data_IF_289879454133
#
_entry.id   IF_289879454133
#
_cell.length_a   1.000
_cell.length_b   1.000
_cell.length_c   1.000
_cell.angle_alpha   90.00
_cell.angle_beta   90.00
_cell.angle_gamma   90.00
#
_symmetry.space_group_name_H-M   'P 1'
#
loop_
_entity.id
_entity.type
_entity.pdbx_description
1 polymer ?
#
# COMPACT_ATOMS: atom_id res chain seq x y z
N UNK A 1 -18.31 18.13 4.83
CA UNK A 1 -16.88 18.31 5.82
C UNK A 1 -16.55 19.74 5.99
N UNK A 2 -16.03 19.84 6.76
CA UNK A 2 -15.91 21.77 6.62
C UNK A 2 -14.33 22.08 5.91
N UNK A 3 -13.01 20.85 5.97
CA UNK A 3 -12.26 21.16 5.60
C UNK A 3 -11.68 19.91 5.38
N UNK A 4 -10.33 19.85 4.89
CA UNK A 4 -9.40 18.84 4.68
C UNK A 4 -8.23 18.72 5.37
N UNK A 5 -8.26 17.63 6.26
CA UNK A 5 -6.32 17.51 7.38
C UNK A 5 -5.66 16.43 6.95
N UNK A 6 -4.50 17.37 7.04
CA UNK A 6 -3.69 16.33 6.30
C UNK A 6 -2.42 15.58 7.83
N UNK A 7 -2.52 14.52 7.94
CA UNK A 7 -1.92 13.65 8.84
C UNK A 7 -0.57 13.34 8.00
N UNK A 8 0.64 13.11 9.00
CA UNK A 8 1.68 12.71 8.38
C UNK A 8 2.69 11.56 9.43
N UNK A 9 3.60 10.88 8.83
CA UNK A 9 3.82 9.62 9.65
C UNK A 9 5.24 9.40 9.26
N UNK A 10 6.43 9.34 9.86
CA UNK A 10 7.39 8.27 9.46
C UNK A 10 7.98 6.77 9.74
N UNK A 11 6.55 6.20 10.52
CA UNK A 11 6.62 5.29 10.86
C UNK A 11 5.75 4.18 10.58
N UNK A 12 4.29 4.89 10.50
CA UNK A 12 3.27 4.32 10.13
C UNK A 12 2.42 3.78 11.36
N UNK A 13 2.98 4.65 12.57
CA UNK A 13 2.59 4.35 14.14
C UNK A 13 2.23 5.57 14.19
N UNK A 14 2.57 6.24 14.28
CA UNK A 14 2.82 7.46 14.94
C UNK A 14 2.42 8.29 13.75
N UNK A 15 1.36 9.54 14.13
CA UNK A 15 0.70 10.17 13.26
C UNK A 15 0.34 11.88 13.54
N UNK A 16 1.22 12.03 12.79
CA UNK A 16 0.93 14.05 13.44
C UNK A 16 -0.25 14.93 12.28
N UNK A 17 -0.93 15.32 13.06
CA UNK A 17 -1.72 16.34 12.21
C UNK A 17 -0.65 17.77 11.55
N UNK A 18 -0.22 17.80 10.31
CA UNK A 18 0.95 18.79 10.09
C UNK A 18 -0.08 19.82 8.96
N UNK A 19 -1.50 19.59 8.82
CA UNK A 19 -2.02 21.07 8.09
C UNK A 19 -3.51 20.69 7.68
N UNK A 20 -4.01 21.92 7.62
CA UNK A 20 -5.63 21.98 7.08
C UNK A 20 -5.91 22.80 6.05
N UNK A 21 -6.24 22.09 5.03
CA UNK A 21 -6.61 23.00 3.65
C UNK A 21 -8.13 23.28 3.61
N UNK A 22 -8.04 24.63 3.99
CA UNK A 22 -8.99 25.10 3.54
C UNK A 22 -10.23 25.70 2.44
N UNK A 23 -11.78 25.40 2.14
CA UNK A 23 -12.15 25.87 1.23
C UNK A 23 -12.31 27.04 1.22
N UNK A 24 -11.84 27.70 2.31
CA UNK A 24 -11.79 29.11 1.40
C UNK A 24 -10.90 29.88 1.02
N UNK A 25 -9.58 28.80 0.65
CA UNK A 25 -8.64 29.33 -0.36
C UNK A 25 -8.80 28.65 -1.61
N UNK A 26 -10.01 28.69 -2.12
CA UNK A 26 -10.55 27.95 -3.40
C UNK A 26 -11.68 28.41 -4.04
N UNK A 27 -12.29 28.29 -4.74
CA UNK A 27 -13.66 28.65 -5.54
C UNK A 27 -14.74 28.59 -5.17
N UNK A 28 -14.74 27.01 -3.47
CA UNK A 28 -16.03 26.80 -3.09
C UNK A 28 -16.19 27.99 -1.95
N UNK A 29 -15.03 28.75 -1.72
CA UNK A 29 -15.04 29.55 -0.65
C UNK A 29 -15.68 29.46 0.95
N UNK A 30 -15.26 30.02 1.88
CA UNK A 30 -15.30 29.92 3.39
C UNK A 30 -16.43 29.73 3.87
N UNK A 31 -17.77 29.60 3.26
CA UNK A 31 -18.98 29.10 4.00
C UNK A 31 -19.28 27.87 3.17
N UNK A 32 -18.32 27.30 2.20
CA UNK A 32 -18.32 25.83 2.29
C UNK A 32 -18.24 24.85 3.39
N UNK A 33 -19.18 23.78 3.49
CA UNK A 33 -19.30 22.86 4.16
C UNK A 33 -19.03 21.08 3.52
N UNK A 34 -18.79 20.98 2.42
CA UNK A 34 -19.03 20.21 1.16
C UNK A 34 -17.49 19.92 0.60
N UNK A 35 -16.47 19.78 1.48
CA UNK A 35 -15.47 18.88 1.62
C UNK A 35 -15.24 17.48 1.58
N UNK A 36 -15.43 17.34 0.30
CA UNK A 36 -15.34 15.71 -0.10
C UNK A 36 -14.18 15.05 -0.87
N UNK A 37 -13.72 14.17 -1.17
CA UNK A 37 -13.27 13.31 -1.37
C UNK A 37 -11.89 13.99 -2.12
N UNK A 38 -10.65 13.94 -2.02
CA UNK A 38 -9.51 13.91 -2.36
C UNK A 38 -8.89 13.20 -2.41
N UNK A 39 -7.56 13.67 -3.89
CA UNK A 39 -6.32 13.02 -4.09
C UNK A 39 -5.33 13.98 -4.28
N UNK A 40 -3.79 13.63 -3.80
CA UNK A 40 -2.79 14.43 -3.98
C UNK A 40 -1.23 13.84 -4.89
N UNK A 41 -0.78 14.46 -5.74
CA UNK A 41 0.75 14.13 -6.28
C UNK A 41 1.50 15.16 -5.90
N UNK A 42 2.45 14.70 -6.42
CA UNK A 42 3.48 15.19 -6.47
C UNK A 42 4.63 15.33 -7.93
N UNK A 43 4.54 16.60 -8.86
CA UNK A 43 5.23 16.60 -10.13
C UNK A 43 6.31 17.65 -10.14
N UNK A 44 7.35 17.74 -10.59
CA UNK A 44 8.30 19.03 -11.41
C UNK A 44 8.67 19.89 -9.65
N UNK A 45 8.46 19.22 -8.57
CA UNK A 45 8.68 19.87 -6.93
C UNK A 45 7.85 20.26 -6.68
N UNK A 46 6.60 20.82 -7.29
CA UNK A 46 5.22 21.06 -6.54
C UNK A 46 4.32 20.56 -6.54
N UNK A 47 3.14 20.59 -5.55
CA UNK A 47 2.55 19.49 -4.63
C UNK A 47 1.04 19.98 -5.67
N UNK A 48 0.27 18.85 -5.78
CA UNK A 48 -1.50 19.37 -6.56
C UNK A 48 -2.18 18.60 -5.52
N UNK A 49 -3.46 19.32 -5.28
CA UNK A 49 -4.23 18.71 -4.34
C UNK A 49 -5.60 18.61 -4.92
N UNK A 50 -6.04 17.48 -5.55
CA UNK A 50 -7.40 17.31 -6.30
C UNK A 50 -8.65 17.44 -5.29
N UNK A 51 -9.70 17.62 -5.72
CA UNK A 51 -10.83 17.78 -4.85
C UNK A 51 -12.07 17.79 -5.14
N UNK A 52 -12.78 16.80 -4.09
CA UNK A 52 -14.06 17.03 -4.49
C UNK A 52 -15.40 18.28 -4.56
N UNK A 53 -15.70 19.19 -5.32
CA UNK A 53 -17.22 20.23 -4.53
C UNK A 53 -18.42 19.41 -4.62
N UNK A 54 -18.65 18.24 -3.69
CA UNK A 54 -19.79 17.21 -4.14
C UNK A 54 -19.64 16.75 -5.23
N UNK A 55 -20.79 16.16 -5.91
CA UNK A 55 -20.85 15.89 -7.31
C UNK A 55 -21.27 16.81 -8.19
N UNK A 56 -20.42 18.18 -7.90
CA UNK A 56 -21.11 19.15 -8.88
C UNK A 56 -19.34 19.38 -9.81
N UNK A 57 -18.21 19.10 -8.80
CA UNK A 57 -17.10 18.98 -9.45
C UNK A 57 -15.91 18.45 -8.82
N UNK A 58 -14.97 18.51 -9.69
CA UNK A 58 -13.54 18.68 -9.51
C UNK A 58 -13.12 19.28 -9.17
N UNK A 59 -12.00 20.31 -8.59
CA UNK A 59 -10.84 21.26 -8.30
C UNK A 59 -9.29 20.85 -8.10
N UNK A 60 -8.80 21.63 -8.37
CA UNK A 60 -7.42 21.13 -8.22
C UNK A 60 -6.43 23.07 -7.31
N UNK A 61 -5.48 22.17 -6.63
CA UNK A 61 -5.03 23.53 -5.84
C UNK A 61 -3.48 23.27 -6.07
N UNK A 62 -2.64 24.17 -6.19
CA UNK A 62 -0.95 24.23 -6.14
C UNK A 62 -0.36 24.48 -4.64
N UNK A 63 0.52 23.65 -4.20
CA UNK A 63 1.02 23.97 -3.03
C UNK A 63 2.62 23.84 -2.90
N UNK A 64 3.61 24.16 -1.93
CA UNK A 64 5.39 24.23 -2.44
C UNK A 64 5.64 22.99 -1.59
N UNK A 65 4.54 22.68 -0.53
CA UNK A 65 4.80 21.11 0.23
C UNK A 65 3.25 20.09 0.09
N UNK A 66 3.81 18.59 0.90
CA UNK A 66 2.48 17.54 0.94
C UNK A 66 1.67 18.66 1.90
N UNK A 67 1.76 19.02 2.90
CA UNK A 67 0.67 19.57 3.56
C UNK A 67 0.59 21.10 3.30
N UNK A 68 0.61 22.01 2.27
CA UNK A 68 0.88 23.03 1.86
C UNK A 68 1.23 24.05 1.85
N UNK A 69 0.80 25.63 1.97
CA UNK A 69 0.06 25.99 1.92
C UNK A 69 -0.54 25.87 0.07
N UNK A 70 -1.65 25.52 0.31
CA UNK A 70 -2.04 25.59 -1.40
C UNK A 70 -2.95 26.31 -1.64
N UNK A 71 -2.68 27.07 -2.91
CA UNK A 71 -3.62 28.06 -3.26
C UNK A 71 -3.97 27.62 -4.70
N UNK A 72 -5.76 28.22 -5.25
CA UNK A 72 -6.58 27.68 -6.51
C UNK A 72 -6.09 28.57 -7.49
N UNK A 73 -5.25 27.93 -8.44
CA UNK A 73 -5.14 28.71 -9.76
C UNK A 73 -6.02 28.32 -10.79
N UNK A 74 -6.91 28.12 -10.57
CA UNK A 74 -7.81 28.50 -11.20
C UNK A 74 -9.02 29.15 -11.01
N UNK A 75 -9.80 29.39 -9.88
CA UNK A 75 -10.77 30.17 -9.97
C UNK A 75 -11.74 29.65 -10.17
N UNK A 76 -12.35 28.39 -10.29
CA UNK A 76 -13.30 27.42 -10.90
C UNK A 76 -12.86 26.05 -10.84
N UNK A 77 -13.94 25.00 -11.41
CA UNK A 77 -13.52 23.53 -11.31
C UNK A 77 -12.89 23.33 -12.19
N UNK A 78 -11.77 21.96 -12.10
CA UNK A 78 -10.50 21.88 -13.57
C UNK A 78 -11.69 20.78 -14.38
N UNK A 79 -12.79 19.72 -13.99
CA UNK A 79 -13.58 19.21 -14.48
C UNK A 79 -14.95 19.09 -14.09
N UNK A 80 -16.18 19.45 -14.39
CA UNK A 80 -17.56 18.89 -14.49
C UNK A 80 -18.32 18.73 -14.74
N UNK A 81 -19.46 18.06 -14.95
CA UNK A 81 -20.01 17.69 -12.86
C UNK A 81 -19.20 16.33 -12.67
N UNK A 82 -19.42 15.94 -11.57
CA UNK A 82 -18.58 14.91 -11.23
C UNK A 82 -18.03 14.85 -9.99
N UNK A 83 -17.09 14.10 -9.27
CA UNK A 83 -16.06 13.82 -7.84
C UNK A 83 -15.41 12.91 -8.03
N UNK A 84 -14.79 12.54 -6.68
CA UNK A 84 -13.81 11.44 -6.51
C UNK A 84 -12.54 11.39 -7.32
N UNK A 85 -11.86 12.30 -7.20
CA UNK A 85 -10.72 12.46 -8.31
C UNK A 85 -9.78 11.31 -7.98
N UNK A 86 -8.73 10.75 -8.82
CA UNK A 86 -7.37 10.05 -8.75
C UNK A 86 -6.69 10.85 -9.40
N UNK A 87 -5.68 11.38 -9.00
CA UNK A 87 -4.75 11.66 -10.06
C UNK A 87 -3.21 11.09 -10.09
N UNK A 88 -3.11 10.23 -11.24
CA UNK A 88 -2.42 8.71 -11.57
C UNK A 88 -1.30 9.54 -12.43
N UNK A 89 0.35 9.30 -12.43
CA UNK A 89 1.18 9.52 -13.08
C UNK A 89 1.51 8.29 -13.45
N UNK A 90 1.82 8.31 -14.53
CA UNK A 90 2.43 6.57 -15.12
C UNK A 90 4.13 7.12 -14.92
N UNK A 91 4.74 5.55 -15.04
CA UNK A 91 5.95 5.20 -15.15
C UNK A 91 6.45 5.52 -16.46
N UNK A 92 5.85 5.55 -17.49
CA UNK A 92 6.42 5.89 -18.85
C UNK A 92 6.94 6.63 -18.89
N UNK A 93 8.01 6.98 -20.03
CA UNK A 93 9.13 7.95 -20.39
C UNK A 93 8.76 9.37 -20.36
N UNK A 94 7.88 9.70 -20.25
CA UNK A 94 7.28 10.83 -20.02
C UNK A 94 6.74 11.53 -18.96
N UNK A 95 6.66 10.28 -17.92
CA UNK A 95 5.70 10.12 -16.83
C UNK A 95 4.36 10.72 -16.67
N UNK A 96 3.71 10.11 -17.88
CA UNK A 96 2.17 10.51 -18.61
C UNK A 96 0.99 11.13 -17.26
N UNK A 97 0.59 12.40 -17.07
CA UNK A 97 -0.26 12.40 -16.09
C UNK A 97 -1.97 12.23 -16.25
N UNK A 98 -2.31 12.02 -15.74
CA UNK A 98 -3.97 11.51 -15.77
C UNK A 98 -4.61 11.87 -14.70
N UNK A 99 -6.09 12.29 -14.67
CA UNK A 99 -7.03 12.48 -14.19
C UNK A 99 -8.38 11.74 -14.19
N UNK A 100 -8.21 10.55 -13.27
CA UNK A 100 -9.49 9.97 -13.39
C UNK A 100 -10.18 10.48 -12.15
N UNK A 101 -12.00 10.02 -12.65
CA UNK A 101 -13.04 10.57 -11.26
C UNK A 101 -14.34 10.15 -11.82
N UNK A 102 -15.03 10.41 -10.54
CA UNK A 102 -16.65 9.84 -11.25
C UNK A 102 -17.20 8.83 -10.07
N UNK A 103 -18.49 8.28 -11.15
CA UNK A 103 -19.21 7.27 -10.16
C UNK A 103 -19.68 6.08 -11.86
N UNK A 104 -20.26 5.25 -11.17
CA UNK A 104 -20.94 3.94 -12.00
C UNK A 104 -21.54 4.59 -13.20
N UNK A 105 -22.75 5.79 -12.16
CA UNK A 105 -24.24 6.26 -12.53
C UNK A 105 -24.03 7.07 -14.23
N UNK A 106 -22.76 7.08 -14.79
CA UNK A 106 -22.27 7.32 -15.98
C UNK A 106 -20.85 5.88 -16.19
N UNK A 107 -20.33 6.34 -15.58
CA UNK A 107 -18.79 5.53 -15.84
C UNK A 107 -17.48 6.45 -14.75
N UNK A 108 -16.62 5.82 -14.26
CA UNK A 108 -15.40 6.13 -14.40
C UNK A 108 -15.28 7.08 -15.83
N UNK A 109 -14.57 8.29 -16.05
CA UNK A 109 -13.95 9.13 -16.61
C UNK A 109 -12.11 9.52 -16.24
N UNK A 110 -11.64 9.45 -17.50
CA UNK A 110 -10.77 9.91 -17.42
C UNK A 110 -10.01 10.54 -18.60
N UNK A 111 -8.90 11.41 -18.54
CA UNK A 111 -7.90 12.28 -19.07
C UNK A 111 -6.92 12.53 -19.06
N UNK A 112 -5.84 12.96 -19.90
CA UNK A 112 -4.47 13.13 -19.62
C UNK A 112 -4.77 14.84 -19.48
N UNK A 113 -3.68 14.76 -18.16
CA UNK A 113 -3.47 16.25 -17.91
C UNK A 113 -2.19 17.27 -18.56
N UNK A 114 -2.24 18.36 -19.24
CA UNK A 114 -1.00 18.79 -19.21
C UNK A 114 -0.22 18.76 -18.55
N UNK A 115 1.25 19.14 -18.40
CA UNK A 115 2.60 18.87 -17.87
C UNK A 115 2.17 19.78 -16.79
N UNK A 116 1.57 21.28 -16.53
CA UNK A 116 0.77 22.02 -14.91
C UNK A 116 -0.03 20.97 -14.47
N UNK A 117 -0.35 19.77 -14.58
CA UNK A 117 -1.48 19.41 -13.64
C UNK A 117 -2.47 20.63 -13.02
N UNK A 118 -2.65 21.25 -13.81
CA UNK A 118 -4.23 22.02 -13.28
C UNK A 118 -5.21 22.04 -15.15
N UNK A 119 -4.52 21.58 -15.72
CA UNK A 119 -5.60 21.52 -17.30
C UNK A 119 -5.11 20.30 -17.93
N UNK A 120 -6.45 19.96 -18.99
CA UNK A 120 -6.07 18.96 -19.26
C UNK A 120 -5.80 19.07 -20.99
N UNK A 121 -4.93 18.04 -21.05
CA UNK A 121 -4.31 17.88 -22.60
C UNK A 121 -5.39 17.31 -23.61
N UNK A 122 -6.48 16.30 -23.32
CA UNK A 122 -7.42 16.38 -23.73
C UNK A 122 -9.24 16.48 -23.28
N UNK A 123 -9.93 15.80 -24.15
CA UNK A 123 -11.38 15.66 -23.44
C UNK A 123 -11.75 14.47 -22.75
N UNK A 124 -12.20 14.37 -21.73
CA UNK A 124 -12.58 13.13 -20.39
C UNK A 124 -13.56 12.27 -21.49
N UNK A 125 -12.94 10.84 -21.36
CA UNK A 125 -13.36 9.53 -22.19
C UNK A 125 -14.31 8.57 -20.68
N UNK A 126 -15.20 8.24 -21.05
CA UNK A 126 -15.94 7.10 -20.04
C UNK A 126 -14.89 5.98 -19.86
N UNK A 127 -14.79 5.49 -19.04
CA UNK A 127 -13.74 3.96 -18.70
C UNK A 127 -14.92 2.86 -19.24
N UNK A 128 -14.42 1.47 -19.87
CA UNK A 128 -15.29 0.23 -20.02
C UNK A 128 -14.81 -0.57 -19.18
N UNK A 129 -15.28 -0.58 -18.18
CA UNK A 129 -15.32 -1.64 -17.08
C UNK A 129 -16.22 -3.05 -17.43
N UNK A 130 -15.70 -4.32 -17.65
CA UNK A 130 -16.36 -5.58 -17.76
C UNK A 130 -16.44 -6.53 -16.54
N UNK A 131 -17.02 -7.63 -15.72
CA UNK A 131 -16.93 -8.28 -15.25
C UNK A 131 -18.25 -8.07 -14.00
N UNK A 132 -18.73 -9.35 -13.71
CA UNK A 132 -19.83 -9.25 -12.37
C UNK A 132 -19.49 -8.43 -11.11
N UNK A 133 -18.68 -8.18 -10.97
CA UNK A 133 -18.69 -7.44 -9.75
C UNK A 133 -18.78 -5.59 -10.13
N UNK A 134 -18.59 -4.98 -11.49
CA UNK A 134 -18.97 -3.79 -11.75
C UNK A 134 -20.29 -3.87 -12.35
N UNK A 135 -20.81 -5.28 -12.81
CA UNK A 135 -21.95 -5.49 -13.20
C UNK A 135 -23.39 -5.23 -12.14
N UNK A 136 -22.74 -5.42 -10.83
CA UNK A 136 -23.37 -6.00 -9.24
C UNK A 136 -23.10 -4.44 -8.92
N UNK A 137 -22.02 -3.72 -8.87
CA UNK A 137 -21.75 -2.59 -7.89
C UNK A 137 -23.26 -1.47 -8.02
N UNK A 138 -23.63 -0.96 -6.97
CA UNK A 138 -24.38 0.02 -7.12
C UNK A 138 -24.05 1.23 -8.27
N UNK A 139 -24.86 1.83 -8.67
CA UNK A 139 -25.19 2.75 -9.08
C UNK A 139 -24.24 4.17 -8.60
N UNK A 140 -24.04 4.38 -7.61
CA UNK A 140 -23.52 5.14 -6.54
C UNK A 140 -22.28 5.28 -6.48
N UNK A 141 -21.29 4.14 -6.90
CA UNK A 141 -20.53 3.61 -6.93
C UNK A 141 -19.40 4.07 -7.37
N UNK A 142 -18.74 4.79 -6.26
CA UNK A 142 -17.39 6.42 -6.74
C UNK A 142 -16.21 5.46 -5.93
N UNK A 143 -15.19 6.23 -5.62
CA UNK A 143 -13.95 6.23 -4.75
C UNK A 143 -13.12 5.47 -5.77
N UNK A 144 -12.91 5.63 -7.04
CA UNK A 144 -11.92 5.19 -7.95
C UNK A 144 -10.96 5.41 -7.19
N UNK A 145 -9.48 4.57 -7.39
CA UNK A 145 -8.28 4.65 -7.43
C UNK A 145 -7.90 3.84 -8.42
N UNK A 146 -7.00 4.20 -8.98
CA UNK A 146 -6.08 4.24 -10.46
C UNK A 146 -4.60 3.60 -9.81
N UNK A 147 -3.55 2.91 -10.18
CA UNK A 147 -2.32 2.76 -10.06
C UNK A 147 -1.81 1.86 -11.09
N UNK A 148 0.07 1.47 -11.40
CA UNK A 148 0.38 0.38 -12.17
C UNK A 148 1.43 0.03 -11.37
N UNK A 149 1.24 -1.58 -11.36
CA UNK A 149 1.84 -2.12 -11.29
C UNK A 149 2.58 -2.82 -12.51
N UNK A 150 4.04 -3.08 -12.68
CA UNK A 150 4.85 -3.85 -13.73
C UNK A 150 4.31 -2.91 -14.87
N UNK A 151 3.59 -3.82 -16.15
CA UNK A 151 2.85 -3.41 -17.45
C UNK A 151 1.21 -3.04 -16.83
N UNK A 152 0.79 -3.41 -15.91
CA UNK A 152 -0.81 -3.46 -15.76
C UNK A 152 -1.50 -2.63 -15.01
N UNK A 153 -2.04 -1.58 -15.29
CA UNK A 153 -3.06 -0.86 -14.65
C UNK A 153 -4.31 -1.45 -13.66
N UNK A 154 -4.11 -1.38 -13.00
CA UNK A 154 -5.22 -1.44 -11.92
C UNK A 154 -5.90 -0.79 -10.98
N UNK A 155 -7.30 -0.67 -11.37
CA UNK A 155 -8.07 0.36 -11.03
C UNK A 155 -9.42 -0.59 -9.79
N UNK A 156 -9.42 0.37 -8.65
CA UNK A 156 -10.58 0.04 -7.79
C UNK A 156 -11.24 0.43 -7.08
N UNK A 157 -12.07 -0.17 -6.86
CA UNK A 157 -14.04 0.51 -6.62
C UNK A 157 -13.98 -0.06 -4.82
N UNK A 158 -14.45 0.69 -3.66
CA UNK A 158 -14.72 0.09 -2.53
C UNK A 158 -13.80 -1.05 -2.25
N UNK A 159 -14.50 -2.39 -2.31
CA UNK A 159 -13.21 -3.58 -2.10
C UNK A 159 -12.84 -4.01 -3.07
N UNK A 160 -13.48 -3.82 -4.32
CA UNK A 160 -13.57 -4.69 -6.20
C UNK A 160 -12.48 -3.99 -6.62
N UNK A 161 -12.14 -4.65 -7.34
CA UNK A 161 -10.74 -3.89 -8.56
C UNK A 161 -11.30 -4.74 -10.03
N UNK A 162 -10.53 -4.27 -10.86
CA UNK A 162 -10.05 -4.43 -12.24
C UNK A 162 -8.80 -4.26 -13.10
N UNK A 163 -8.42 -4.81 -13.83
CA UNK A 163 -6.98 -4.65 -14.44
C UNK A 163 -7.13 -4.44 -15.97
N UNK A 164 -6.66 -3.74 -16.59
CA UNK A 164 -6.40 -3.21 -18.21
C UNK A 164 -4.34 -3.14 -18.31
N UNK A 165 -4.36 -3.36 -19.61
CA UNK A 165 -3.05 -3.29 -20.04
C UNK A 165 -2.91 -2.03 -20.68
N UNK A 166 -3.97 -0.95 -20.88
CA UNK A 166 -4.43 0.39 -21.28
C UNK A 166 -4.70 0.94 -20.26
N UNK A 167 -4.19 1.89 -20.04
CA UNK A 167 -4.67 3.46 -18.97
C UNK A 167 -6.10 3.64 -19.40
N UNK A 168 -6.15 3.38 -20.69
CA UNK A 168 -7.91 3.78 -21.12
C UNK A 168 -8.95 2.53 -21.35
N UNK A 169 -8.18 1.36 -20.80
CA UNK A 169 -9.23 0.31 -21.23
C UNK A 169 -9.07 -0.31 -22.36
N UNK A 170 -10.39 -1.25 -21.91
CA UNK A 170 -11.25 -1.57 -21.54
C UNK A 170 -10.81 -2.05 -20.17
N UNK A 171 -10.87 -2.01 -19.04
CA UNK A 171 -10.70 -2.92 -17.91
C UNK A 171 -11.78 -4.17 -16.93
N UNK A 172 -11.27 -5.15 -17.14
CA UNK A 172 -11.90 -6.61 -16.53
C UNK A 172 -11.66 -6.85 -15.16
N UNK A 173 -12.72 -6.92 -14.49
CA UNK A 173 -12.91 -7.46 -13.35
C UNK A 173 -12.44 -8.55 -12.66
N UNK A 174 -11.71 -8.03 -11.57
CA UNK A 174 -10.72 -9.58 -10.81
C UNK A 174 -11.30 -9.88 -9.49
N UNK A 175 -12.57 -9.60 -8.90
CA UNK A 175 -13.22 -9.64 -7.70
C UNK A 175 -12.35 -8.45 -6.73
N UNK A 176 -12.59 -9.31 -5.40
CA UNK A 176 -12.63 -8.19 -4.06
C UNK A 176 -10.58 -8.57 -4.11
N UNK A 177 -10.21 -6.89 -3.64
CA UNK A 177 -8.65 -7.45 -3.04
C UNK A 177 -8.86 -7.79 -1.84
N UNK A 178 -10.24 -7.61 -1.02
CA UNK A 178 -10.08 -9.01 0.31
C UNK A 178 -11.33 -8.59 0.84
N UNK A 179 -11.39 -9.55 1.81
CA UNK A 179 -12.97 -9.54 2.77
C UNK A 179 -12.48 -9.33 4.35
N UNK A 180 -13.71 -8.87 5.14
CA UNK A 180 -13.57 -8.55 6.45
C UNK A 180 -12.85 -7.35 6.73
N UNK A 181 -12.96 -6.42 8.04
CA UNK A 181 -12.57 -5.56 8.37
C UNK A 181 -13.23 -4.34 7.75
N UNK A 182 -14.85 -4.39 7.04
CA UNK A 182 -15.25 -3.06 6.84
C UNK A 182 -15.02 -3.01 5.10
N UNK A 183 -13.95 -3.89 4.45
CA UNK A 183 -13.56 -3.72 3.05
C UNK A 183 -14.99 -4.06 2.10
N UNK A 184 -15.88 -3.34 1.79
CA UNK A 184 -17.18 -3.35 1.31
C UNK A 184 -17.27 -2.30 0.08
N UNK A 185 -18.28 -2.20 -0.13
CA UNK A 185 -18.85 -1.34 -1.05
C UNK A 185 -18.86 0.20 -1.20
N UNK A 186 -18.41 0.48 0.74
CA UNK A 186 -18.90 1.97 1.37
C UNK A 186 -17.36 2.01 1.70
N UNK A 187 -16.43 1.10 1.69
CA UNK A 187 -14.91 1.15 1.82
C UNK A 187 -14.49 2.52 0.79
N UNK A 188 -13.75 3.33 1.01
CA UNK A 188 -12.65 4.47 0.20
C UNK A 188 -11.37 3.89 0.68
N UNK A 189 -10.52 3.71 -0.69
CA UNK A 189 -9.18 3.28 -0.18
C UNK A 189 -8.34 4.00 -1.25
N UNK A 190 -6.79 3.91 -0.97
CA UNK A 190 -5.61 4.07 -1.92
C UNK A 190 -4.65 2.91 -1.36
N UNK A 191 -3.90 2.92 -2.25
CA UNK A 191 -2.70 1.93 -2.18
C UNK A 191 -1.37 2.65 -2.76
N UNK A 192 -0.15 2.05 -1.60
CA UNK A 192 0.86 2.94 -1.78
C UNK A 192 1.97 2.01 -1.52
N UNK A 193 3.33 2.49 -2.27
CA UNK A 193 4.50 2.13 -1.42
C UNK A 193 5.18 2.97 -0.61
N UNK A 194 5.49 2.22 0.39
CA UNK A 194 6.67 2.56 1.42
C UNK A 194 7.57 1.71 1.66
N UNK A 195 8.81 1.82 1.26
CA UNK A 195 10.09 1.01 2.43
C UNK A 195 10.19 -0.34 1.34
N UNK A 196 9.97 -0.04 0.34
CA UNK A 196 9.73 -1.95 -0.71
C UNK A 196 8.32 -2.78 -0.37
N UNK A 197 7.74 -2.08 1.05
CA UNK A 197 6.56 -2.44 1.11
C UNK A 197 5.14 -1.68 0.67
N UNK A 198 4.11 -2.69 0.05
CA UNK A 198 3.28 -2.36 -0.51
C UNK A 198 1.75 -2.13 0.45
N UNK A 199 0.78 -1.29 0.27
CA UNK A 199 0.14 -1.00 1.45
C UNK A 199 -1.09 -0.73 1.10
N UNK A 200 -2.29 -1.69 1.90
CA UNK A 200 -3.39 -0.94 1.17
C UNK A 200 -4.14 -0.16 2.21
N UNK A 201 -4.64 1.61 2.52
CA UNK A 201 -5.31 1.98 3.55
C UNK A 201 -6.42 2.37 3.37
N UNK A 202 -7.96 2.10 3.89
CA UNK A 202 -9.20 2.48 3.15
C UNK A 202 -9.75 3.08 4.82
N UNK A 203 -10.64 3.77 4.36
CA UNK A 203 -11.84 4.02 5.24
C UNK A 203 -13.55 3.54 5.77
N UNK A 204 -13.51 3.21 7.12
CA UNK A 204 -14.88 2.34 6.97
C UNK A 204 -15.95 3.34 7.47
N UNK A 205 -17.17 3.36 7.47
CA UNK A 205 -18.10 3.95 9.06
C UNK A 205 -18.36 3.35 10.27
N UNK A 206 -17.88 3.86 10.88
CA UNK A 206 -18.36 3.67 12.41
C UNK A 206 -19.68 4.25 12.34
N UNK A 207 -20.46 5.09 12.01
CA UNK A 207 -21.96 4.72 12.06
C UNK A 207 -22.61 5.60 10.80
N UNK A 208 -23.08 4.78 9.52
CA UNK A 208 -23.11 5.22 8.24
C UNK A 208 -24.22 6.54 8.31
N UNK A 209 -25.18 6.33 9.16
CA UNK A 209 -25.88 7.77 9.21
C UNK A 209 -24.87 9.26 9.62
N UNK A 210 -24.42 8.94 10.18
CA UNK A 210 -23.56 10.36 10.99
C UNK A 210 -22.57 10.83 10.07
N UNK A 211 -22.06 9.41 8.98
CA UNK A 211 -20.48 10.15 8.23
C UNK A 211 -19.52 10.17 8.64
N UNK A 212 -19.12 9.44 9.93
CA UNK A 212 -17.98 9.46 10.87
C UNK A 212 -17.28 8.07 10.28
N UNK A 213 -15.65 8.07 10.01
CA UNK A 213 -15.50 7.05 9.50
C UNK A 213 -13.89 7.63 10.00
N UNK A 214 -13.36 5.81 10.29
CA UNK A 214 -12.08 5.49 10.55
C UNK A 214 -11.17 5.11 9.65
N UNK A 215 -9.79 5.54 9.64
CA UNK A 215 -8.99 4.70 8.29
C UNK A 215 -8.72 3.70 8.92
N UNK A 216 -8.17 2.21 8.20
CA UNK A 216 -7.09 1.48 8.74
C UNK A 216 -6.08 0.91 7.45
N UNK A 217 -4.80 0.62 8.08
CA UNK A 217 -4.20 -0.13 6.98
C UNK A 217 -3.60 -1.35 7.25
N UNK A 218 -3.23 -2.10 5.93
CA UNK A 218 -3.11 -3.31 6.15
C UNK A 218 -1.80 -3.71 4.90
N UNK A 219 -1.08 -4.65 4.95
CA UNK A 219 -0.19 -5.05 4.02
C UNK A 219 -1.00 -5.37 2.55
N UNK A 220 -0.65 -5.29 1.57
CA UNK A 220 -0.66 -5.86 0.30
C UNK A 220 0.00 -6.32 -0.37
N UNK A 221 -0.70 -7.31 -0.95
CA UNK A 221 0.67 -8.46 -2.07
C UNK A 221 -0.11 -8.67 -3.67
N UNK A 222 0.75 -9.03 -4.34
CA UNK A 222 0.60 -9.40 -5.86
C UNK A 222 0.64 -10.78 -5.96
N UNK A 223 -0.02 -11.95 -6.05
CA UNK A 223 0.10 -13.03 -6.30
C UNK A 223 0.95 -12.95 -7.93
N UNK A 224 1.51 -14.09 -7.68
CA UNK A 224 2.36 -14.28 -9.05
C UNK A 224 1.58 -14.01 -10.42
N UNK A 225 -0.04 -14.02 -10.46
CA UNK A 225 -0.69 -14.10 -11.71
C UNK A 225 -0.75 -12.67 -11.70
N UNK A 226 -0.62 -11.62 -10.79
CA UNK A 226 -0.90 -10.45 -10.87
C UNK A 226 -2.09 -10.08 -9.89
N UNK A 227 -3.02 -11.05 -9.22
CA UNK A 227 -4.00 -10.71 -8.41
C UNK A 227 -3.64 -9.53 -7.05
N UNK A 228 -4.31 -8.85 -6.93
CA UNK A 228 -4.14 -8.05 -5.96
C UNK A 228 -4.85 -8.70 -4.98
N UNK A 229 -3.89 -8.42 -3.58
CA UNK A 229 -4.70 -8.72 -1.88
C UNK A 229 -4.06 -8.09 -0.90
N UNK A 230 -5.00 -7.90 -0.28
CA UNK A 230 -4.74 -6.83 1.06
C UNK A 230 -5.18 -8.37 1.88
N UNK A 231 -3.74 -8.07 2.33
CA UNK A 231 -3.46 -9.22 3.62
C UNK A 231 -4.47 -8.76 4.76
N UNK A 232 -6.01 -9.16 5.20
CA UNK A 232 -7.06 -8.91 6.25
C UNK A 232 -6.72 -10.43 7.66
N UNK A 233 -5.86 -11.13 7.01
CA UNK A 233 -5.70 -11.95 8.33
C UNK A 233 -4.41 -11.71 8.75
N UNK A 234 -3.68 -10.73 8.14
CA UNK A 234 -2.38 -9.82 9.37
C UNK A 234 -3.92 -9.34 10.01
N UNK A 235 -4.73 -8.49 9.94
CA UNK A 235 -5.41 -7.95 11.06
C UNK A 235 -6.52 -8.68 11.57
N UNK A 236 -6.87 -9.88 11.37
CA UNK A 236 -7.91 -10.92 11.94
C UNK A 236 -6.65 -11.39 12.94
N UNK A 237 -5.60 -11.52 12.78
CA UNK A 237 -4.45 -11.62 14.40
C UNK A 237 -4.29 -10.82 14.83
N UNK A 238 -3.83 -9.57 13.90
CA UNK A 238 -3.14 -8.59 15.13
C UNK A 238 -3.58 -7.12 14.87
N UNK A 239 -5.14 -6.99 14.84
CA UNK A 239 -5.94 -5.52 14.26
C UNK A 239 -4.94 -4.89 15.40
N UNK A 240 -4.75 -4.91 16.94
CA UNK A 240 -4.63 -4.38 18.16
C UNK A 240 -3.05 -3.59 17.84
N UNK A 241 -2.24 -4.22 16.98
CA UNK A 241 -1.00 -3.84 16.94
C UNK A 241 -1.02 -2.77 15.40
N UNK A 242 -1.75 -3.64 14.64
CA UNK A 242 -1.36 -2.47 13.29
C UNK A 242 -0.04 -2.20 12.61
N UNK A 243 -0.06 -1.87 12.08
CA UNK A 243 1.37 -2.44 10.85
C UNK A 243 2.60 -1.46 11.00
N UNK A 244 3.49 -2.10 11.03
CA UNK A 244 5.17 -1.75 11.55
C UNK A 244 5.02 -1.76 12.99
N UNK A 245 4.46 -2.75 13.72
CA UNK A 245 4.96 -3.02 15.36
C UNK A 245 4.41 -4.76 14.78
N UNK A 246 5.62 -5.56 15.69
CA UNK A 246 5.42 -7.15 15.86
C UNK A 246 5.48 -7.29 17.38
N UNK A 247 5.34 -8.46 17.55
CA UNK A 247 5.73 -8.98 18.95
C UNK A 247 6.15 -10.67 18.61
N UNK A 248 7.63 -10.30 19.47
CA UNK A 248 8.40 -11.90 19.25
C UNK A 248 7.78 -12.90 19.59
N UNK A 249 6.72 -12.76 20.72
CA UNK A 249 5.47 -13.68 21.45
C UNK A 249 4.97 -14.05 20.26
N UNK A 250 4.40 -13.31 19.05
CA UNK A 250 3.64 -14.56 18.72
C UNK A 250 4.04 -15.70 17.84
N UNK A 251 3.03 -16.78 17.58
CA UNK A 251 3.70 -18.18 17.07
C UNK A 251 4.66 -17.76 16.11
N UNK A 252 4.39 -17.23 14.83
CA UNK A 252 4.91 -16.44 13.84
C UNK A 252 4.41 -15.52 13.25
N UNK A 253 5.58 -14.92 12.70
CA UNK A 253 6.02 -13.55 11.84
C UNK A 253 5.78 -13.89 10.17
N UNK A 254 5.16 -13.51 9.48
CA UNK A 254 4.92 -13.89 8.12
C UNK A 254 5.96 -12.97 7.50
N UNK A 255 6.79 -13.64 6.50
CA UNK A 255 8.05 -12.88 6.02
C UNK A 255 7.99 -11.83 4.90
N UNK A 256 6.49 -11.83 4.50
CA UNK A 256 6.22 -11.05 3.58
C UNK A 256 5.62 -9.78 4.43
N UNK A 257 5.26 -9.83 5.20
CA UNK A 257 4.67 -8.53 6.21
C UNK A 257 6.33 -7.71 6.77
N UNK A 258 7.58 -7.78 6.12
CA UNK A 258 8.37 -6.64 6.28
C UNK A 258 8.05 -5.39 6.14
N UNK A 259 8.45 -4.89 7.08
CA UNK A 259 8.34 -3.01 6.66
C UNK A 259 9.81 -2.51 5.83
N UNK A 260 10.46 -3.02 5.69
CA UNK A 260 11.82 -2.32 5.14
C UNK A 260 12.74 -3.69 4.00
N UNK A 261 12.83 -3.42 2.92
CA UNK A 261 13.81 -3.91 2.45
C UNK A 261 14.45 -3.40 1.51
N UNK A 262 16.00 -4.13 1.40
CA UNK A 262 16.97 -3.15 0.19
C UNK A 262 16.30 -2.79 -1.23
N UNK A 263 17.02 -1.58 -1.91
CA UNK A 263 16.20 -0.93 -3.05
C UNK A 263 17.01 -1.74 -4.04
N UNK A 264 18.38 -2.00 -3.71
CA UNK A 264 18.95 -3.11 -4.45
C UNK A 264 18.76 -4.62 -3.95
N UNK A 265 17.50 -5.06 -4.43
CA UNK A 265 17.34 -5.99 -4.14
C UNK A 265 16.81 -7.50 -5.29
N UNK A 266 17.41 -8.89 -5.03
CA UNK A 266 16.33 -9.57 -6.22
C UNK A 266 15.21 -10.77 -5.62
N UNK A 267 15.31 -10.29 -4.34
CA UNK A 267 14.08 -10.87 -3.60
C UNK A 267 13.23 -10.46 -4.19
N UNK A 268 12.07 -11.14 -4.18
CA UNK A 268 10.34 -11.08 -4.65
C UNK A 268 9.34 -11.34 -3.57
N UNK A 269 8.20 -10.49 -3.42
CA UNK A 269 6.84 -11.54 -2.88
C UNK A 269 6.46 -12.09 -3.90
N UNK A 270 6.00 -13.48 -3.66
CA UNK A 270 5.35 -14.44 -4.56
C UNK A 270 4.56 -15.25 -3.95
N UNK A 271 3.98 -16.30 -4.05
CA UNK A 271 2.77 -17.40 -3.58
C UNK A 271 3.53 -18.60 -2.73
N UNK A 272 3.30 -18.76 -1.99
CA UNK A 272 3.55 -20.16 -1.49
C UNK A 272 2.75 -20.77 -0.98
N UNK A 273 2.61 -22.04 -1.96
CA UNK A 273 1.55 -23.32 -2.11
C UNK A 273 1.50 -23.94 -0.60
N UNK A 274 0.11 -22.91 -0.47
CA UNK A 274 -0.79 -23.79 0.93
C UNK A 274 0.00 -22.80 2.01
N UNK A 275 0.43 -21.97 1.78
CA UNK A 275 1.06 -21.25 3.41
C UNK A 275 0.80 -19.63 3.16
N UNK A 276 0.16 -18.80 1.40
CA UNK A 276 0.24 -17.62 1.61
C UNK A 276 1.15 -16.82 0.53
N UNK A 277 1.77 -16.03 1.35
CA UNK A 277 3.11 -15.32 0.78
C UNK A 277 4.41 -16.00 0.97
N UNK A 278 5.09 -15.89 -0.06
CA UNK A 278 6.55 -16.02 0.80
C UNK A 278 7.88 -14.59 0.47
N UNK A 279 8.89 -14.40 0.61
CA UNK A 279 9.95 -13.89 0.49
C UNK A 279 11.02 -14.52 -0.60
N UNK A 280 10.90 -14.69 -2.08
CA UNK A 280 11.76 -15.55 -2.68
C UNK A 280 13.01 -14.98 -2.97
N UNK A 281 13.72 -15.60 -3.20
CA UNK A 281 15.55 -15.20 -3.94
C UNK A 281 15.98 -14.18 -3.39
N UNK A 282 16.05 -14.62 -2.22
CA UNK A 282 16.72 -13.62 -0.61
C UNK A 282 18.16 -14.07 -1.04
N UNK A 283 19.62 -12.87 -1.56
CA UNK A 283 20.78 -13.43 -1.71
C UNK A 283 21.99 -12.73 -0.67
N UNK A 284 22.74 -13.20 -0.56
CA UNK A 284 24.16 -12.56 -0.07
C UNK A 284 23.95 -11.00 -0.22
N UNK A 285 23.84 -9.87 1.38
CA UNK A 285 24.02 -8.59 1.05
C UNK A 285 22.01 -8.57 0.96
N UNK A 286 20.89 -9.13 0.99
CA UNK A 286 19.69 -9.05 1.13
C UNK A 286 19.26 -8.70 2.71
N UNK A 287 18.29 -7.82 3.00
CA UNK A 287 17.67 -7.95 4.52
C UNK A 287 16.21 -7.95 4.87
N UNK A 288 15.51 -8.14 5.38
CA UNK A 288 14.17 -8.19 5.95
C UNK A 288 14.53 -7.02 7.09
N UNK A 289 13.81 -6.07 7.22
CA UNK A 289 13.45 -5.02 8.44
C UNK A 289 11.83 -5.49 9.03
N UNK A 290 11.54 -5.91 9.81
CA UNK A 290 10.98 -5.92 10.83
C UNK A 290 11.03 -4.54 12.07
N UNK A 291 9.97 -3.29 11.89
CA UNK A 291 10.17 -2.39 12.41
C UNK A 291 9.53 -2.15 14.40
N UNK A 292 10.29 -2.44 15.38
CA UNK A 292 9.26 -1.91 16.64
C UNK A 292 9.10 -3.71 17.08
N UNK A 293 9.46 -4.77 16.71
CA UNK A 293 9.57 -5.61 17.48
C UNK A 293 9.29 -5.92 18.64
N UNK A 294 8.70 -5.85 19.42
CA UNK A 294 8.49 -6.32 20.71
C UNK A 294 9.25 -7.57 21.78
N UNK A 295 10.43 -7.24 22.06
CA UNK A 295 10.98 -8.81 22.74
C UNK A 295 10.93 -9.20 24.27
N UNK A 296 9.98 -8.27 25.03
CA UNK A 296 9.49 -7.96 26.34
C UNK A 296 9.41 -9.72 26.99
N UNK A 297 8.87 -10.90 26.23
CA UNK A 297 8.50 -11.94 26.93
C UNK A 297 10.34 -12.48 26.98
N UNK A 298 10.55 -12.18 26.68
CA UNK A 298 12.43 -12.39 26.60
C UNK A 298 12.61 -13.71 25.72
N UNK A 299 13.53 -13.91 24.77
CA UNK A 299 13.55 -14.98 23.78
C UNK A 299 15.00 -16.06 24.00
N UNK A 300 15.06 -16.99 23.36
CA UNK A 300 16.20 -17.69 23.62
C UNK A 300 16.42 -18.53 22.32
N UNK A 301 15.25 -18.78 21.25
CA UNK A 301 15.93 -19.47 20.25
C UNK A 301 14.76 -18.27 19.20
N UNK A 302 15.42 -18.59 17.98
CA UNK A 302 14.72 -17.83 16.86
C UNK A 302 14.57 -18.90 15.83
N UNK A 303 13.35 -19.14 14.92
CA UNK A 303 13.26 -20.40 14.40
C UNK A 303 12.47 -19.88 13.00
N UNK A 304 12.84 -19.97 11.54
CA UNK A 304 12.40 -19.78 10.17
C UNK A 304 12.08 -20.80 9.35
N UNK A 305 10.80 -20.71 9.01
CA UNK A 305 10.56 -21.82 7.90
C UNK A 305 11.13 -21.24 6.27
N UNK A 306 12.00 -21.63 5.43
CA UNK A 306 13.02 -21.41 4.71
C UNK A 306 12.93 -22.49 3.54
N UNK A 307 13.50 -22.21 2.52
CA UNK A 307 13.51 -23.28 1.55
C UNK A 307 15.33 -22.83 0.89
N UNK A 308 15.50 -23.63 0.17
CA UNK A 308 17.02 -23.12 -0.58
C UNK A 308 17.26 -24.68 -1.30
N UNK A 309 18.29 -23.96 -2.71
CA UNK A 309 18.36 -25.47 -3.35
C UNK A 309 20.37 -25.34 -3.37
N UNK A 310 20.68 -24.77 -2.24
CA UNK A 310 22.15 -24.74 -1.75
C UNK A 310 22.28 -24.81 -0.54
N UNK A 311 23.70 -24.67 -0.16
CA UNK A 311 24.24 -24.93 1.11
C UNK A 311 25.22 -23.57 1.42
N UNK A 312 25.49 -23.39 2.47
CA UNK A 312 26.52 -22.45 3.03
C UNK A 312 26.32 -21.32 3.37
N UNK A 313 25.21 -20.30 2.76
CA UNK A 313 23.97 -19.47 3.23
C UNK A 313 23.85 -19.26 4.72
N UNK A 314 23.44 -18.25 5.54
CA UNK A 314 23.19 -18.34 6.71
C UNK A 314 22.12 -16.77 6.77
N UNK A 315 20.86 -17.29 7.63
CA UNK A 315 20.34 -15.68 7.64
C UNK A 315 21.13 -15.25 9.26
N UNK A 316 21.64 -14.06 9.46
CA UNK A 316 21.71 -13.53 10.54
C UNK A 316 20.46 -12.69 11.58
N UNK A 317 20.50 -13.16 12.69
CA UNK A 317 19.05 -12.65 13.16
C UNK A 317 19.59 -10.66 14.07
N UNK A 318 19.45 -9.82 14.18
CA UNK A 318 20.20 -8.77 14.27
C UNK A 318 18.96 -7.62 14.74
N UNK A 319 19.63 -7.12 15.15
CA UNK A 319 18.76 -5.62 16.39
C UNK A 319 19.33 -4.56 15.77
N UNK A 320 18.31 -3.30 15.41
CA UNK A 320 18.89 -2.05 15.64
C UNK A 320 19.70 -1.37 14.32
N UNK A 321 20.12 -2.62 13.73
CA UNK A 321 20.43 -2.39 12.03
C UNK A 321 21.06 -3.07 11.40
N UNK A 322 21.58 -3.54 10.14
CA UNK A 322 21.97 -4.63 9.08
C UNK A 322 23.45 -4.84 9.46
N UNK A 323 24.21 -4.20 10.37
CA UNK A 323 25.41 -4.29 11.03
C UNK A 323 24.99 -4.31 12.79
N UNK A 324 23.68 -4.19 13.02
CA UNK A 324 23.58 -3.97 14.36
C UNK A 324 24.03 -5.29 14.83
N UNK A 325 23.77 -5.61 16.43
CA UNK A 325 23.96 -6.70 17.16
C UNK A 325 23.44 -7.59 16.70
N UNK A 326 24.24 -8.99 16.85
CA UNK A 326 23.71 -10.14 15.81
C UNK A 326 23.84 -11.11 17.63
N UNK A 327 22.11 -11.27 16.86
CA UNK A 327 21.17 -12.26 18.27
C UNK A 327 22.03 -13.70 17.82
N UNK A 328 21.68 -14.28 16.52
CA UNK A 328 22.27 -15.45 16.61
C UNK A 328 21.98 -16.01 14.92
N UNK A 329 22.41 -16.86 14.53
CA UNK A 329 22.19 -16.99 13.01
C UNK A 329 21.71 -18.36 12.79
N UNK A 330 21.09 -18.67 11.15
CA UNK A 330 20.49 -19.68 11.29
C UNK A 330 21.45 -20.49 10.10
N UNK A 331 21.47 -21.25 9.93
CA UNK A 331 22.24 -22.29 8.86
C UNK A 331 21.12 -22.61 7.98
N UNK A 332 21.31 -22.20 6.66
CA UNK A 332 20.05 -22.33 5.92
C UNK A 332 21.03 -23.87 5.29
N UNK A 333 20.14 -24.82 5.50
CA UNK A 333 20.68 -25.92 4.35
C UNK A 333 19.67 -26.18 3.36
N UNK A 334 20.37 -26.81 2.40
CA UNK A 334 19.55 -27.41 1.05
C UNK A 334 18.44 -28.51 1.47
N UNK A 335 17.26 -27.67 1.27
CA UNK A 335 15.94 -28.52 1.89
C UNK A 335 15.24 -29.31 0.17
N UNK A 336 15.74 -29.45 -0.93
CA UNK A 336 15.34 -30.07 -1.46
C UNK A 336 14.83 -29.32 -2.91
N UNK A 337 14.34 -27.85 -3.02
CA UNK A 337 14.00 -27.58 -4.26
C UNK A 337 13.46 -26.37 -3.62
N UNK A 338 12.96 -24.84 -4.09
CA UNK A 338 12.48 -23.50 -3.93
C UNK A 338 11.14 -23.61 -3.10
N UNK A 339 10.31 -24.78 -3.30
CA UNK A 339 9.33 -24.66 -2.38
C UNK A 339 8.99 -25.75 -1.63
N UNK A 340 10.22 -26.55 -0.92
CA UNK A 340 10.58 -27.61 -0.30
C UNK A 340 10.82 -26.69 1.45
N UNK A 341 9.75 -25.89 1.96
CA UNK A 341 10.09 -24.95 3.22
C UNK A 341 10.25 -26.69 3.91
N UNK A 342 11.72 -25.69 5.26
CA UNK A 342 11.72 -26.11 6.61
C UNK A 342 12.02 -25.08 7.76
N UNK A 343 11.45 -25.87 8.67
CA UNK A 343 11.95 -25.14 10.57
C UNK A 343 13.03 -25.20 10.67
N UNK A 344 14.14 -24.24 10.28
CA UNK A 344 15.14 -24.09 11.50
C UNK A 344 15.62 -23.55 12.17
N UNK A 345 16.04 -23.79 13.47
CA UNK A 345 16.38 -23.26 14.45
C UNK A 345 17.54 -22.75 15.23
N UNK A 346 18.24 -22.03 15.90
CA UNK A 346 19.07 -21.32 16.06
C UNK A 346 19.06 -20.75 17.37
N UNK A 347 19.65 -20.60 18.56
CA UNK A 347 19.94 -20.15 20.15
C UNK A 347 20.02 -18.48 19.49
N UNK A 348 19.70 -17.47 20.09
CA UNK A 348 19.51 -16.04 20.05
C UNK A 348 20.12 -15.33 21.67
N UNK A 349 21.16 -14.84 21.84
CA UNK A 349 21.40 -13.83 23.05
C UNK A 349 20.06 -13.30 23.31
N UNK A 350 20.32 -13.32 24.82
CA UNK A 350 18.93 -12.69 25.58
C UNK A 350 18.82 -10.86 25.47
N UNK A 351 17.30 -10.54 25.23
CA UNK A 351 17.06 -9.75 24.64
C UNK A 351 15.41 -9.10 25.60
N UNK A 352 15.54 -8.19 25.48
CA UNK A 352 13.77 -7.80 25.94
C UNK A 352 13.83 -6.21 25.35
N UNK A 353 12.65 -5.49 25.72
CA UNK A 353 12.25 -4.32 25.02
C UNK A 353 11.85 -4.72 23.80
N UNK A 354 11.78 -3.35 23.11
CA UNK A 354 11.58 -2.75 21.67
C UNK A 354 12.66 -2.56 20.89
N UNK A 355 12.85 -3.68 19.47
CA UNK A 355 13.71 -3.19 18.63
C UNK A 355 13.46 -3.43 17.33
N UNK A 356 13.96 -3.12 16.53
CA UNK A 356 14.37 -3.34 15.14
C UNK A 356 14.91 -4.47 14.57
N UNK A 357 14.13 -5.43 14.24
CA UNK A 357 14.65 -6.67 13.66
C UNK A 357 15.13 -6.62 12.16
N UNK A 358 16.39 -7.40 12.01
CA UNK A 358 16.83 -7.15 10.84
C UNK A 358 17.24 -9.17 9.99
N UNK A 359 16.66 -9.60 9.44
CA UNK A 359 16.72 -10.80 9.17
C UNK A 359 17.80 -10.61 7.54
N UNK A 360 19.44 -10.94 8.19
CA UNK A 360 20.26 -10.36 7.24
C UNK A 360 20.79 -11.60 6.43
N UNK A 361 20.83 -11.64 5.04
CA UNK A 361 21.37 -13.18 4.09
C UNK A 361 22.74 -12.71 4.24
N UNK A 362 23.50 -13.63 4.81
CA UNK A 362 25.31 -13.55 4.49
C UNK A 362 25.33 -15.25 3.61
N UNK A 363 26.67 -15.34 3.27
CA UNK A 363 27.27 -16.11 2.63
C UNK A 363 26.18 -16.88 1.73
N UNK A 364 26.94 -18.13 0.70
CA UNK A 364 26.59 -18.30 -0.42
C UNK A 364 26.86 -17.64 -1.71
N UNK A 365 27.69 -18.70 -2.68
CA UNK A 365 27.98 -17.53 -4.09
C UNK A 365 26.63 -17.94 -5.27
N UNK A 366 25.85 -18.73 -4.89
CA UNK A 366 24.83 -18.79 -6.10
C UNK A 366 23.68 -19.54 -5.38
N UNK A 367 22.69 -19.32 -5.21
CA UNK A 367 21.10 -19.71 -5.02
C UNK A 367 20.65 -18.66 -4.28
N UNK A 368 19.42 -19.06 -4.17
CA UNK A 368 18.41 -17.73 -3.39
C UNK A 368 18.13 -18.46 -2.14
N UNK A 369 17.36 -17.97 -1.01
CA UNK A 369 16.52 -18.22 -0.09
C UNK A 369 15.24 -17.55 -0.17
N UNK A 370 14.53 -19.06 -0.01
CA UNK A 370 12.37 -18.92 0.31
C UNK A 370 12.93 -18.70 1.66
N UNK A 371 12.36 -17.33 1.91
CA UNK A 371 11.78 -17.04 3.40
C UNK A 371 9.73 -17.03 3.67
N UNK A 372 9.07 -17.94 4.49
CA UNK A 372 7.55 -18.23 4.51
C UNK A 372 7.47 -17.65 5.71
N UNK A 373 7.97 -17.76 7.03
CA UNK A 373 8.02 -17.07 8.17
C UNK A 373 8.62 -17.29 9.18
N UNK A 374 9.37 -16.60 10.50
CA UNK A 374 9.81 -16.91 11.13
C UNK A 374 9.19 -16.66 12.80
N UNK A 375 9.85 -17.02 13.54
CA UNK A 375 9.30 -16.29 15.38
C UNK A 375 10.47 -16.64 16.33
N UNK A 376 9.95 -16.49 17.61
CA UNK A 376 10.49 -16.75 18.88
C UNK A 376 10.51 -17.40 19.85
N UNK A 377 11.19 -18.07 20.51
CA UNK A 377 10.74 -18.95 22.13
C UNK A 377 11.46 -18.46 23.02
#
# INVERSE_FOLDING_TARGET
MKDWRVFATTDLVNWQHVGTISPADNYMGAGATDCWASDAAERNGQHYFYFSDQKRSVGVMTGPTPAGPFRDVLGQPLVAPRHDPTAFIDDDAGNTPYLLYGDKEVSFRIARLNENMTSLAETPRPLTITGEEWAQAPEWMDKSYLFKYQDTYYLSWGRDYATSDNVYGPYVGRGPVGIGHHLNQYAHGSFFWWKGQFYHVWCYYLQQGKKYRETIISYAHFTNDGRLVTDTGFLDAHFANGVGRYDAGWDRIEAEWYYEIPTATSATKQDAPGAGFQVANLQAGDWLRYANVDFSKGVTESTACLSSTEVGTRIEVRIDGIDGEKLGEILVPATGGADAFRAVSTAVSPINGVHDLYLTVVGGDKGGVGLDWFGFR
#
